data_IF_769277945325
#
_entry.id   IF_769277945325
#
_cell.length_a   1.000
_cell.length_b   1.000
_cell.length_c   1.000
_cell.angle_alpha   90.00
_cell.angle_beta   90.00
_cell.angle_gamma   90.00
#
_symmetry.space_group_name_H-M   'P 1'
#
loop_
_entity.id
_entity.type
_entity.pdbx_description
1 polymer ?
#
# COMPACT_ATOMS: atom_id res chain seq x y z
N UNK A 1 31.42 19.03 -3.21
CA UNK A 1 30.62 20.26 -3.22
C UNK A 1 28.94 19.33 -3.13
N UNK A 2 28.45 19.77 -2.55
CA UNK A 2 26.80 19.44 -1.63
C UNK A 2 25.67 19.63 -2.90
N UNK A 3 25.34 18.49 -3.97
CA UNK A 3 23.94 19.03 -4.65
C UNK A 3 22.65 19.31 -3.82
N UNK A 4 22.79 19.14 -2.94
CA UNK A 4 22.23 19.55 -1.64
C UNK A 4 20.93 20.65 -1.59
N UNK A 5 21.60 22.23 -1.21
CA UNK A 5 20.53 23.31 -1.43
C UNK A 5 19.87 23.39 -2.62
N UNK A 6 20.97 23.20 -3.73
CA UNK A 6 19.94 22.78 -4.97
C UNK A 6 18.88 22.18 -4.87
N UNK A 7 18.68 21.02 -4.61
CA UNK A 7 17.77 20.22 -4.89
C UNK A 7 16.56 20.63 -3.93
N UNK A 8 17.14 21.03 -2.78
CA UNK A 8 15.99 21.16 -1.89
C UNK A 8 15.26 22.81 -2.37
N UNK A 9 16.07 23.50 -2.73
CA UNK A 9 15.06 25.12 -3.71
C UNK A 9 14.43 24.79 -4.60
N UNK A 10 14.58 23.63 -5.44
CA UNK A 10 13.73 23.08 -6.64
C UNK A 10 12.77 22.80 -6.25
N UNK A 11 12.99 21.32 -5.28
CA UNK A 11 11.45 21.04 -4.23
C UNK A 11 10.54 21.94 -3.55
N UNK A 12 11.21 23.11 -3.56
CA UNK A 12 10.62 23.65 -2.51
C UNK A 12 9.19 24.70 -3.75
N UNK A 13 9.83 24.55 -5.08
CA UNK A 13 9.17 25.47 -5.51
C UNK A 13 8.18 24.67 -6.37
N UNK A 14 7.97 23.31 -6.21
CA UNK A 14 6.80 22.53 -6.71
C UNK A 14 6.20 21.90 -5.41
N UNK A 15 6.87 22.25 -4.23
CA UNK A 15 6.45 21.69 -2.77
C UNK A 15 6.24 22.88 -2.10
N UNK A 16 5.40 24.11 -2.43
CA UNK A 16 5.68 25.53 -1.98
C UNK A 16 4.82 25.32 -0.22
N UNK A 17 4.24 24.18 0.20
CA UNK A 17 3.51 24.21 1.54
C UNK A 17 1.92 24.97 1.38
N UNK A 18 1.67 25.73 2.55
CA UNK A 18 0.41 26.08 2.68
C UNK A 18 -0.93 24.86 2.45
N UNK A 19 -1.74 25.06 0.94
CA UNK A 19 -2.64 24.02 0.66
C UNK A 19 -2.67 23.24 -0.01
N UNK A 20 -1.22 22.78 -0.26
CA UNK A 20 -0.71 22.28 -1.95
C UNK A 20 0.99 21.79 -1.31
N UNK A 21 1.06 20.64 -2.36
CA UNK A 21 2.25 19.86 -2.41
C UNK A 21 2.51 19.09 -1.33
N UNK A 22 1.42 18.31 -0.68
CA UNK A 22 1.96 17.18 0.13
C UNK A 22 2.09 16.17 -0.33
N UNK A 23 3.30 15.64 -0.67
CA UNK A 23 3.77 14.55 -1.15
C UNK A 23 3.55 12.72 -0.36
N UNK A 24 2.76 12.34 -0.51
CA UNK A 24 2.57 10.77 0.44
C UNK A 24 2.82 9.61 -0.49
N UNK A 25 3.25 8.94 -0.21
CA UNK A 25 4.24 7.69 -0.61
C UNK A 25 3.78 6.51 0.14
N UNK A 26 3.78 5.51 -0.92
CA UNK A 26 3.01 3.94 -0.55
C UNK A 26 3.44 3.07 -1.00
N UNK A 27 3.80 2.38 0.07
CA UNK A 27 4.52 1.04 -0.03
C UNK A 27 3.38 -0.31 0.33
N UNK A 28 3.97 -1.23 0.19
CA UNK A 28 3.07 -2.63 0.51
C UNK A 28 3.83 -3.41 1.70
N UNK A 29 5.19 -3.81 0.81
CA UNK A 29 5.98 -4.14 1.24
C UNK A 29 7.50 -3.92 1.20
N UNK A 30 8.40 -4.47 2.49
CA UNK A 30 10.03 -3.68 2.45
C UNK A 30 10.52 -5.12 2.54
N UNK A 31 11.12 -5.80 1.51
CA UNK A 31 11.64 -7.26 1.64
C UNK A 31 13.06 -7.31 2.30
N UNK A 32 13.22 -8.21 3.34
CA UNK A 32 14.72 -7.61 3.90
C UNK A 32 15.56 -8.13 2.91
N UNK A 33 15.26 -9.12 1.86
CA UNK A 33 16.48 -8.67 0.63
C UNK A 33 15.60 -8.70 -0.67
N UNK A 34 16.55 -8.54 -1.91
CA UNK A 34 16.02 -8.48 -3.04
C UNK A 34 15.34 -10.12 -3.64
N UNK A 35 14.38 -9.67 -4.32
CA UNK A 35 13.34 -10.79 -4.67
C UNK A 35 14.02 -10.94 -6.15
N UNK A 36 14.54 -12.56 -6.35
CA UNK A 36 14.75 -12.87 -7.88
C UNK A 36 13.80 -12.64 -8.41
N UNK A 37 12.55 -13.09 -7.76
CA UNK A 37 10.99 -13.28 -8.87
C UNK A 37 10.94 -12.04 -9.46
N UNK A 38 10.71 -11.07 -8.65
CA UNK A 38 10.64 -9.82 -8.74
C UNK A 38 11.06 -8.71 -8.02
N UNK A 39 12.24 -8.32 -9.01
CA UNK A 39 13.37 -7.15 -8.65
C UNK A 39 12.83 -6.03 -8.33
N UNK A 40 11.32 -5.52 -8.92
CA UNK A 40 11.21 -4.44 -8.59
C UNK A 40 10.56 -4.20 -7.67
N UNK A 41 10.49 -5.11 -6.30
CA UNK A 41 10.18 -4.91 -4.88
C UNK A 41 11.18 -4.01 -4.03
N UNK A 42 10.24 -3.19 -3.43
CA UNK A 42 11.28 -2.92 -2.46
C UNK A 42 11.91 -3.91 -1.19
N UNK A 43 13.68 -3.67 -1.49
CA UNK A 43 14.24 -4.33 -0.23
C UNK A 43 14.73 -3.60 1.12
N UNK A 44 15.39 -3.68 1.82
CA UNK A 44 16.03 -2.70 2.90
C UNK A 44 16.51 -2.37 2.78
N UNK A 45 17.69 -2.40 1.49
CA UNK A 45 18.92 -1.30 1.24
C UNK A 45 18.06 -0.20 0.06
N UNK A 46 17.17 -0.26 -0.55
CA UNK A 46 16.22 0.20 -0.92
C UNK A 46 15.48 1.07 -0.41
N UNK A 47 14.92 1.00 0.37
CA UNK A 47 14.17 1.76 1.34
C UNK A 47 15.01 2.93 1.96
N UNK A 48 16.12 2.40 2.62
CA UNK A 48 16.96 2.72 3.87
C UNK A 48 17.49 3.69 2.73
N UNK A 49 17.75 3.97 1.05
CA UNK A 49 18.23 4.68 0.72
C UNK A 49 16.98 6.28 0.27
N UNK A 50 16.11 5.32 0.36
CA UNK A 50 14.23 6.24 -0.12
C UNK A 50 14.45 7.18 1.41
N UNK A 51 14.42 6.30 2.41
CA UNK A 51 14.20 7.75 3.58
C UNK A 51 15.28 8.61 3.80
N UNK A 52 16.33 8.12 3.27
CA UNK A 52 17.51 8.84 3.51
C UNK A 52 17.45 10.56 2.99
N UNK A 53 16.94 10.14 1.23
CA UNK A 53 16.48 11.55 0.87
C UNK A 53 15.28 11.80 1.24
N UNK A 54 14.49 10.78 1.66
CA UNK A 54 13.45 11.72 2.65
C UNK A 54 13.44 12.43 3.55
N UNK A 55 14.47 12.10 4.35
CA UNK A 55 14.93 12.97 5.44
C UNK A 55 16.16 14.16 5.42
N UNK A 56 16.31 14.06 4.04
CA UNK A 56 17.39 15.30 3.77
C UNK A 56 17.05 15.92 2.87
N UNK A 57 15.82 15.93 1.76
CA UNK A 57 15.15 17.12 0.92
C UNK A 57 13.95 17.22 1.53
N UNK A 58 12.87 16.65 2.35
CA UNK A 58 11.71 16.97 2.78
C UNK A 58 11.16 16.96 4.06
N UNK A 59 9.97 17.67 4.31
CA UNK A 59 9.60 17.64 6.10
C UNK A 59 8.66 16.67 5.82
N UNK A 60 9.16 15.68 6.52
CA UNK A 60 7.83 14.04 6.42
C UNK A 60 7.16 14.61 7.99
N UNK A 61 6.16 14.07 7.96
CA UNK A 61 5.73 14.34 9.10
C UNK A 61 4.75 13.30 8.64
N UNK A 62 3.74 12.91 10.64
CA UNK A 62 3.02 12.27 10.36
C UNK A 62 1.43 12.47 9.81
N UNK A 63 0.76 11.76 8.76
CA UNK A 63 -0.29 11.92 8.33
C UNK A 63 -1.14 12.42 8.72
N UNK A 64 -1.79 12.29 9.88
CA UNK A 64 -2.38 12.82 10.53
C UNK A 64 -2.41 14.34 10.63
N UNK A 65 -0.98 14.62 11.20
CA UNK A 65 -0.54 16.30 11.10
C UNK A 65 -0.27 16.84 9.89
N UNK A 66 -0.07 15.87 8.76
CA UNK A 66 0.01 16.47 7.17
C UNK A 66 -1.69 16.79 7.39
N UNK A 67 -2.47 15.93 7.10
CA UNK A 67 -3.72 16.62 7.07
C UNK A 67 -4.32 17.92 8.00
N UNK A 68 -3.80 17.71 9.10
CA UNK A 68 -4.35 19.05 9.93
C UNK A 68 -3.73 20.34 9.34
N UNK A 69 -2.49 20.45 9.04
CA UNK A 69 -1.70 21.37 8.31
C UNK A 69 -1.92 21.37 6.97
N UNK A 70 -2.80 20.72 6.09
CA UNK A 70 -3.44 20.92 5.11
C UNK A 70 -4.68 21.31 4.57
N UNK A 71 -5.64 21.33 5.35
CA UNK A 71 -6.52 21.66 6.34
C UNK A 71 -6.99 23.35 6.21
N UNK A 72 -5.40 23.34 7.57
CA UNK A 72 -5.53 24.88 8.09
C UNK A 72 -4.15 25.97 6.92
N UNK A 73 -3.85 25.24 6.02
CA UNK A 73 -3.25 26.14 5.07
C UNK A 73 -1.64 26.41 5.48
N UNK A 74 -1.10 25.49 6.65
CA UNK A 74 -0.04 25.49 7.68
C UNK A 74 0.88 24.59 7.08
N UNK A 75 0.83 23.85 5.95
CA UNK A 75 2.00 22.82 5.44
C UNK A 75 2.89 23.35 4.86
N UNK A 76 4.14 22.78 5.58
CA UNK A 76 5.42 23.39 5.23
C UNK A 76 5.71 22.99 3.68
N UNK A 77 6.90 23.76 3.09
CA UNK A 77 7.09 23.55 1.84
C UNK A 77 8.10 21.87 2.08
N UNK A 78 7.76 21.50 0.86
CA UNK A 78 8.62 19.79 0.74
C UNK A 78 8.29 19.19 1.82
N UNK A 79 6.27 19.09 2.46
CA UNK A 79 5.77 18.12 3.16
C UNK A 79 5.70 17.76 2.57
N UNK A 80 6.14 15.64 2.97
CA UNK A 80 6.00 14.77 2.60
C UNK A 80 4.79 13.46 3.95
N UNK A 81 4.66 12.43 3.35
CA UNK A 81 4.28 11.40 4.46
C UNK A 81 4.90 10.06 3.85
N UNK A 82 4.80 8.86 4.56
CA UNK A 82 5.14 7.72 4.00
C UNK A 82 3.78 6.58 4.62
N UNK A 83 3.48 5.93 4.02
CA UNK A 83 2.39 5.38 4.26
C UNK A 83 2.82 3.38 3.60
N UNK A 84 2.11 2.98 4.25
CA UNK A 84 2.23 1.16 3.86
C UNK A 84 0.73 0.77 4.08
N UNK A 85 0.46 0.06 2.86
CA UNK A 85 -0.98 -1.01 2.56
C UNK A 85 -0.77 -2.15 2.85
N UNK A 86 -2.28 -2.94 3.18
CA UNK A 86 -2.11 -4.38 3.23
C UNK A 86 -2.17 -4.83 4.91
N UNK A 87 -0.87 -4.45 5.50
CA UNK A 87 -0.68 -4.93 6.62
C UNK A 87 0.72 -6.12 6.79
N UNK A 88 1.54 -6.47 5.88
CA UNK A 88 2.30 -7.83 5.56
C UNK A 88 3.75 -7.70 6.77
N UNK A 89 3.69 -8.64 7.51
CA UNK A 89 4.75 -8.86 8.48
C UNK A 89 6.19 -8.14 8.22
N UNK A 90 6.87 -7.57 7.08
CA UNK A 90 7.48 -7.11 6.77
C UNK A 90 7.83 -5.80 6.95
N UNK A 91 6.64 -5.26 7.28
CA UNK A 91 6.16 -3.64 8.05
C UNK A 91 7.06 -3.96 9.03
N UNK A 92 6.62 -4.94 10.15
CA UNK A 92 7.24 -4.29 11.98
C UNK A 92 8.53 -5.08 11.67
N UNK A 93 8.81 -6.19 10.97
CA UNK A 93 10.16 -6.57 10.48
C UNK A 93 11.60 -5.91 10.37
N UNK A 94 11.30 -5.37 9.27
CA UNK A 94 12.00 -5.03 8.53
C UNK A 94 12.00 -3.23 8.23
N UNK A 95 10.67 -2.96 8.34
CA UNK A 95 10.81 -1.05 7.88
C UNK A 95 10.67 -0.46 9.07
N UNK A 96 9.98 -0.90 10.01
CA UNK A 96 9.91 -0.04 11.58
C UNK A 96 11.56 0.39 12.04
N UNK A 97 12.30 -0.86 12.09
CA UNK A 97 13.57 -0.75 12.64
C UNK A 97 14.23 0.44 11.71
N UNK A 98 14.07 0.60 10.36
CA UNK A 98 15.02 1.65 9.37
C UNK A 98 13.98 2.93 9.80
N UNK A 99 13.14 2.95 9.81
CA UNK A 99 11.90 4.23 10.33
C UNK A 99 12.60 4.55 11.57
N UNK A 100 12.71 4.31 13.02
CA UNK A 100 13.26 4.23 14.02
C UNK A 100 15.01 5.11 13.73
N UNK A 101 15.12 4.21 12.98
CA UNK A 101 16.73 4.64 13.11
C UNK A 101 16.94 6.22 12.40
N UNK A 102 15.92 6.65 11.42
CA UNK A 102 16.12 7.95 11.13
C UNK A 102 15.06 8.46 11.68
N UNK A 103 14.13 8.46 12.96
CA UNK A 103 13.15 9.07 13.48
C UNK A 103 12.16 9.79 12.96
N UNK A 104 11.88 8.84 11.20
CA UNK A 104 10.86 8.96 10.69
C UNK A 104 9.66 8.46 11.02
N UNK A 105 8.18 8.68 10.77
CA UNK A 105 7.05 8.44 11.45
C UNK A 105 6.56 7.60 9.91
N UNK A 106 5.50 6.92 10.20
CA UNK A 106 4.83 6.52 8.84
C UNK A 106 3.61 5.54 9.46
N UNK A 107 2.65 5.70 8.17
CA UNK A 107 1.13 5.17 8.32
C UNK A 107 1.11 3.84 7.74
N UNK A 108 0.26 2.81 8.55
CA UNK A 108 0.46 1.43 8.28
C UNK A 108 -1.44 0.98 7.83
N UNK A 109 -1.78 1.29 6.90
CA UNK A 109 -3.25 0.72 6.54
C UNK A 109 -3.19 -0.76 6.72
N UNK A 110 -3.99 -1.09 7.05
CA UNK A 110 -4.04 -2.50 7.33
C UNK A 110 -5.46 -3.36 7.48
N UNK A 111 -5.75 -4.17 6.47
CA UNK A 111 -6.71 -5.58 6.15
C UNK A 111 -6.47 -6.08 7.39
N UNK A 112 -7.55 -6.14 8.32
CA UNK A 112 -7.58 -6.77 9.30
C UNK A 112 -8.46 -8.32 9.61
N UNK A 113 -8.85 -8.28 8.30
CA UNK A 113 -9.03 -10.16 8.35
C UNK A 113 -7.85 -10.88 7.96
N UNK A 114 -6.52 -10.52 7.23
CA UNK A 114 -6.05 -11.05 6.96
C UNK A 114 -4.58 -10.88 8.69
N UNK A 115 -4.41 -10.60 9.15
CA UNK A 115 -3.70 -10.49 10.51
C UNK A 115 -4.00 -12.26 11.14
N UNK A 116 -2.79 -13.04 12.33
CA UNK A 116 -2.80 -13.60 12.84
C UNK A 116 -3.06 -15.18 12.44
N UNK A 117 -2.46 -15.36 10.93
CA UNK A 117 -2.04 -16.04 9.74
C UNK A 117 -3.08 -16.30 8.50
N UNK A 118 -3.63 -14.96 8.34
CA UNK A 118 -4.40 -15.26 7.49
C UNK A 118 -3.48 -14.77 6.07
N UNK A 119 -3.74 -14.71 5.01
CA UNK A 119 -3.07 -14.59 3.52
C UNK A 119 -3.78 -14.23 2.20
N UNK A 120 -3.47 -13.19 1.72
CA UNK A 120 -4.18 -12.20 0.36
C UNK A 120 -4.42 -13.03 -0.58
N UNK A 121 -5.70 -13.45 -1.27
CA UNK A 121 -6.26 -14.35 -2.47
C UNK A 121 -4.74 -14.12 -3.53
N UNK A 122 -4.01 -12.77 -4.31
CA UNK A 122 -2.95 -12.30 -4.46
C UNK A 122 -1.83 -12.84 -4.07
N UNK A 123 -1.47 -13.04 -2.55
CA UNK A 123 -0.01 -13.69 -2.37
C UNK A 123 -0.23 -15.04 -2.30
N UNK A 124 -1.63 -15.65 -2.43
CA UNK A 124 -1.78 -17.30 -2.37
C UNK A 124 -1.57 -17.51 -3.91
N UNK A 125 -1.77 -16.66 -4.70
CA UNK A 125 -0.99 -17.19 -6.41
C UNK A 125 0.13 -17.09 -6.13
N UNK A 126 0.88 -15.95 -6.05
CA UNK A 126 2.04 -15.41 -6.55
C UNK A 126 2.86 -16.71 -5.20
N UNK A 127 2.80 -17.01 -4.45
CA UNK A 127 3.52 -18.20 -3.56
C UNK A 127 3.04 -19.45 -3.74
N UNK A 128 1.90 -19.66 -4.52
CA UNK A 128 1.99 -20.79 -5.52
C UNK A 128 2.84 -21.58 -6.44
N UNK A 129 2.98 -20.31 -7.19
CA UNK A 129 3.82 -20.24 -8.93
C UNK A 129 5.40 -19.88 -8.38
N UNK A 130 5.32 -19.24 -7.13
CA UNK A 130 6.93 -19.49 -6.24
C UNK A 130 7.77 -20.36 -5.98
N UNK A 131 7.04 -21.34 -5.30
CA UNK A 131 7.00 -22.24 -4.25
C UNK A 131 6.87 -23.21 -5.13
N UNK A 132 6.26 -23.77 -6.21
CA UNK A 132 5.59 -24.79 -6.98
C UNK A 132 6.67 -25.95 -7.40
N UNK A 133 7.32 -27.20 -6.99
CA UNK A 133 8.54 -27.58 -7.43
C UNK A 133 8.01 -28.29 -8.83
N UNK A 134 6.90 -27.59 -9.58
CA UNK A 134 6.43 -28.22 -10.83
C UNK A 134 7.14 -27.25 -11.60
N UNK A 135 7.55 -27.78 -12.93
CA UNK A 135 7.85 -27.23 -14.15
C UNK A 135 6.82 -26.29 -15.05
N UNK A 136 5.42 -27.15 -14.95
CA UNK A 136 4.37 -26.15 -15.07
C UNK A 136 2.95 -26.54 -14.52
N UNK A 137 2.23 -25.65 -14.92
CA UNK A 137 0.94 -25.67 -14.11
C UNK A 137 -0.28 -25.27 -14.87
N UNK A 138 -1.04 -26.88 -14.31
CA UNK A 138 -2.34 -26.89 -15.08
C UNK A 138 -3.67 -25.68 -15.00
N UNK A 139 -3.76 -24.64 -15.45
CA UNK A 139 -4.93 -24.05 -15.54
C UNK A 139 -6.08 -23.87 -16.39
N UNK A 140 -6.22 -25.58 -16.89
CA UNK A 140 -7.14 -25.36 -17.72
C UNK A 140 -9.03 -24.88 -17.48
N UNK A 141 -8.79 -24.93 -15.76
CA UNK A 141 -10.30 -25.03 -15.16
C UNK A 141 -10.34 -23.27 -14.99
N UNK A 142 -9.35 -22.34 -15.60
CA UNK A 142 -9.14 -20.77 -15.78
C UNK A 142 -9.86 -20.61 -17.62
N UNK A 143 -9.74 -21.61 -17.98
CA UNK A 143 -9.52 -21.83 -19.63
C UNK A 143 -8.13 -21.23 -20.16
N UNK A 144 -7.14 -20.91 -19.52
CA UNK A 144 -5.86 -20.27 -19.91
C UNK A 144 -4.93 -21.80 -20.44
N UNK A 145 -5.42 -23.08 -20.10
CA UNK A 145 -4.50 -23.82 -20.35
C UNK A 145 -3.31 -24.55 -19.32
N UNK A 146 -2.19 -24.28 -19.34
CA UNK A 146 -1.07 -24.61 -18.92
C UNK A 146 0.19 -24.12 -19.06
N UNK A 147 0.50 -23.34 -17.89
CA UNK A 147 1.51 -22.55 -17.54
C UNK A 147 2.81 -22.98 -17.68
N UNK A 148 3.86 -22.48 -18.02
CA UNK A 148 4.87 -23.09 -17.77
C UNK A 148 5.97 -22.29 -17.07
N UNK A 149 6.50 -22.71 -15.66
CA UNK A 149 6.89 -22.51 -14.84
C UNK A 149 8.55 -22.50 -14.39
N UNK A 150 9.19 -22.96 -15.21
CA UNK A 150 10.51 -23.47 -15.30
C UNK A 150 11.71 -22.55 -15.69
N UNK A 151 11.39 -21.14 -15.98
CA UNK A 151 12.49 -19.99 -16.01
C UNK A 151 11.75 -18.88 -14.76
N UNK A 152 12.43 -18.18 -14.15
CA UNK A 152 11.29 -16.52 -13.43
C UNK A 152 11.05 -16.30 -14.74
N UNK A 153 11.65 -16.02 -15.36
CA UNK A 153 10.37 -15.13 -16.57
C UNK A 153 9.00 -16.21 -17.00
N UNK A 154 8.88 -17.27 -16.96
CA UNK A 154 7.87 -17.78 -17.35
C UNK A 154 6.79 -17.92 -15.55
N UNK A 155 7.60 -18.21 -14.49
CA UNK A 155 6.72 -17.69 -13.60
C UNK A 155 6.32 -16.64 -13.09
N UNK A 156 7.14 -14.98 -13.35
CA UNK A 156 6.37 -13.34 -13.40
C UNK A 156 5.11 -13.84 -14.40
N UNK A 157 5.15 -14.22 -15.85
CA UNK A 157 4.23 -14.33 -16.61
C UNK A 157 3.12 -14.34 -16.36
N UNK A 158 3.25 -15.85 -15.42
CA UNK A 158 1.83 -16.85 -15.27
C UNK A 158 1.56 -16.08 -13.82
N UNK A 159 1.99 -15.61 -12.90
CA UNK A 159 1.43 -14.52 -12.04
C UNK A 159 0.66 -13.29 -12.49
N UNK A 160 1.10 -12.60 -13.57
CA UNK A 160 0.89 -11.53 -14.26
C UNK A 160 -0.61 -12.30 -14.69
N UNK A 161 -0.07 -13.39 -15.38
CA UNK A 161 -1.78 -13.40 -16.19
C UNK A 161 -2.69 -14.02 -14.90
N UNK A 162 -2.59 -14.91 -14.15
CA UNK A 162 -2.97 -15.39 -13.05
C UNK A 162 -4.01 -14.05 -12.51
N UNK A 163 -3.44 -13.04 -11.88
CA UNK A 163 -3.62 -12.17 -11.17
C UNK A 163 -4.63 -11.31 -12.13
N UNK A 164 -4.43 -10.76 -13.37
CA UNK A 164 -5.13 -10.16 -14.32
C UNK A 164 -6.51 -11.07 -14.52
N UNK A 165 -6.86 -12.18 -14.57
CA UNK A 165 -7.59 -13.42 -14.68
C UNK A 165 -8.82 -13.26 -13.64
N UNK A 166 -8.04 -12.88 -12.43
CA UNK A 166 -8.50 -13.38 -10.83
C UNK A 166 -9.42 -11.79 -10.19
N UNK A 167 -8.48 -10.62 -10.67
CA UNK A 167 -8.92 -9.49 -9.88
C UNK A 167 -10.48 -9.35 -10.05
N UNK A 168 -11.29 -9.01 -10.69
CA UNK A 168 -12.79 -8.97 -11.05
C UNK A 168 -13.50 -10.02 -10.99
N UNK A 169 -13.32 -11.63 -10.65
CA UNK A 169 -13.91 -11.73 -10.24
C UNK A 169 -15.01 -11.63 -8.73
N UNK A 170 -16.33 -12.66 -8.95
CA UNK A 170 -16.98 -12.41 -7.59
C UNK A 170 -15.99 -12.59 -6.68
N UNK A 171 -16.10 -12.26 -5.65
CA UNK A 171 -15.16 -13.25 -4.05
C UNK A 171 -15.18 -14.32 -4.11
N UNK A 172 -16.52 -14.35 -4.21
CA UNK A 172 -16.36 -16.16 -3.63
C UNK A 172 -15.86 -16.96 -4.71
N UNK A 173 -16.14 -16.61 -6.15
CA UNK A 173 -15.64 -17.66 -7.03
C UNK A 173 -14.00 -17.58 -7.15
N UNK A 174 -13.80 -15.92 -6.93
CA UNK A 174 -12.20 -15.97 -7.02
C UNK A 174 -11.47 -16.93 -5.66
N UNK A 175 -12.29 -16.69 -4.69
CA UNK A 175 -11.69 -17.51 -3.62
C UNK A 175 -11.62 -19.38 -3.59
N UNK A 176 -12.45 -20.05 -4.71
CA UNK A 176 -12.81 -20.93 -5.15
C UNK A 176 -11.13 -21.24 -6.21
N UNK A 177 -11.44 -20.41 -7.00
CA UNK A 177 -10.30 -20.61 -8.00
C UNK A 177 -9.04 -20.16 -7.43
N UNK A 178 -8.71 -19.59 -6.63
CA UNK A 178 -7.15 -19.71 -6.06
C UNK A 178 -7.22 -20.88 -5.11
N UNK A 179 -7.95 -21.12 -4.20
CA UNK A 179 -7.85 -22.63 -3.81
C UNK A 179 -7.23 -23.84 -5.09
N UNK A 180 -8.06 -23.81 -6.24
CA UNK A 180 -7.83 -24.90 -6.86
C UNK A 180 -6.28 -24.30 -7.13
N UNK A 181 -5.70 -23.14 -7.34
CA UNK A 181 -4.34 -22.98 -8.03
C UNK A 181 -3.11 -23.01 -6.99
N UNK A 182 -3.51 -22.87 -5.47
CA UNK A 182 -2.68 -23.67 -4.49
C UNK A 182 -2.88 -25.12 -4.67
N UNK A 183 -4.17 -25.93 -4.65
CA UNK A 183 -3.68 -27.51 -4.61
C UNK A 183 -2.94 -27.94 -6.26
N UNK A 184 -3.22 -27.21 -6.97
CA UNK A 184 -2.51 -27.55 -8.80
C UNK A 184 -0.98 -27.51 -8.50
N UNK A 185 -0.71 -26.43 -7.65
CA UNK A 185 0.61 -26.15 -7.42
C UNK A 185 1.47 -27.27 -6.58
N UNK A 186 0.85 -27.65 -5.86
CA UNK A 186 1.64 -28.49 -4.79
C UNK A 186 2.53 -27.76 -3.80
N UNK A 187 2.40 -26.51 -4.03
CA UNK A 187 3.21 -25.88 -2.91
C UNK A 187 2.43 -25.98 -1.36
N UNK A 188 3.80 -26.14 -0.56
CA UNK A 188 3.81 -25.82 0.65
C UNK A 188 3.93 -23.50 0.82
N UNK A 189 2.58 -23.93 1.46
CA UNK A 189 2.15 -22.29 1.18
C UNK A 189 2.62 -21.37 2.35
N UNK A 190 3.46 -20.15 2.84
CA UNK A 190 3.93 -19.47 3.86
C UNK A 190 2.97 -18.92 4.95
N UNK A 191 2.37 -19.37 6.03
CA UNK A 191 2.12 -18.56 7.25
C UNK A 191 2.47 -17.55 7.51
N UNK A 192 3.13 -16.70 7.64
CA UNK A 192 3.74 -15.44 8.43
C UNK A 192 3.80 -14.18 7.34
N UNK A 193 3.03 -14.60 6.19
CA UNK A 193 3.34 -12.92 5.03
C UNK A 193 2.17 -11.87 5.63
N UNK A 194 1.55 -11.98 6.35
CA UNK A 194 0.79 -10.91 7.20
C UNK A 194 1.05 -10.73 8.29
N UNK A 195 0.81 -9.72 8.75
CA UNK A 195 1.31 -9.18 10.45
C UNK A 195 0.32 -9.97 11.02
N UNK A 196 0.60 -9.85 12.61
CA UNK A 196 -0.04 -11.02 13.81
C UNK A 196 -0.79 -9.24 14.87
N UNK A 197 -1.59 -9.71 15.62
CA UNK A 197 -2.09 -8.44 16.02
C UNK A 197 -0.84 -7.71 16.81
N UNK A 198 -0.09 -9.06 17.27
CA UNK A 198 1.22 -8.17 18.41
C UNK A 198 1.71 -7.51 17.67
N UNK A 199 2.07 -7.41 16.42
CA UNK A 199 3.06 -6.54 15.48
C UNK A 199 2.36 -5.39 15.29
N UNK A 200 0.82 -5.89 14.90
CA UNK A 200 0.07 -4.35 14.80
C UNK A 200 0.22 -3.17 16.09
N UNK A 201 0.24 -3.74 17.28
CA UNK A 201 0.45 -3.18 18.53
C UNK A 201 1.98 -2.82 18.54
N UNK A 202 3.22 -3.72 18.28
CA UNK A 202 4.26 -3.02 18.11
C UNK A 202 4.75 -1.59 17.34
N UNK A 203 4.04 -1.53 16.63
CA UNK A 203 4.07 0.19 15.14
C UNK A 203 3.14 0.62 16.01
N UNK A 204 2.18 0.63 16.22
CA UNK A 204 1.45 1.46 17.23
C UNK A 204 2.03 2.11 19.04
N UNK A 205 2.95 1.55 19.19
CA UNK A 205 3.55 1.79 20.40
C UNK A 205 4.84 2.05 19.87
N UNK A 206 5.42 1.93 19.01
CA UNK A 206 6.66 2.64 18.57
C UNK A 206 6.45 4.37 18.06
N UNK A 207 4.71 4.32 18.00
CA UNK A 207 4.11 5.68 17.74
C UNK A 207 4.18 5.78 16.25
N UNK A 208 3.74 4.58 15.59
CA UNK A 208 3.67 4.76 14.01
C UNK A 208 1.80 4.68 14.46
N UNK A 209 1.16 5.33 13.03
CA UNK A 209 0.00 5.46 12.81
C UNK A 209 -0.69 3.97 12.31
N UNK A 210 -2.23 3.65 13.14
CA UNK A 210 -2.82 2.59 11.90
C UNK A 210 -3.77 3.04 11.04
N UNK A 211 -3.80 2.62 10.46
CA UNK A 211 -5.15 3.41 9.22
C UNK A 211 -5.65 1.93 9.01
N UNK A 212 -7.10 2.16 8.67
CA UNK A 212 -7.71 0.63 8.36
C UNK A 212 -8.37 1.35 6.85
N UNK A 213 -8.10 -0.63 6.56
CA UNK A 213 -7.69 -0.51 4.75
C UNK A 213 -9.01 -1.87 4.58
N UNK A 214 -10.10 -1.96 5.15
CA UNK A 214 -10.96 -2.71 5.28
C UNK A 214 -10.76 -3.95 6.09
N UNK A 215 -11.63 -4.88 5.83
CA UNK A 215 -11.18 -6.40 6.44
C UNK A 215 -10.73 -7.26 5.66
N UNK A 216 -11.25 -7.40 4.51
CA UNK A 216 -11.01 -8.75 3.58
C UNK A 216 -10.20 -7.99 2.39
N UNK A 217 -9.96 -6.44 2.14
CA UNK A 217 -9.44 -6.02 1.53
C UNK A 217 -10.29 -6.07 -0.47
N UNK A 218 -11.73 -5.73 -0.08
CA UNK A 218 -12.47 -6.25 -1.66
C UNK A 218 -12.19 -4.58 -2.28
N UNK A 219 -12.66 -4.65 -3.30
CA UNK A 219 -12.90 -3.75 -4.66
C UNK A 219 -14.25 -2.84 -4.30
N UNK A 220 -14.10 -1.94 -3.21
CA UNK A 220 -15.73 -1.59 -2.76
C UNK A 220 -16.92 -1.21 -3.85
N UNK A 221 -16.04 -0.64 -5.60
CA UNK A 221 -17.49 -0.54 -5.98
C UNK A 221 -17.82 -1.64 -6.82
N UNK A 222 -17.00 -2.75 -6.18
CA UNK A 222 -17.99 -4.28 -6.47
C UNK A 222 -19.26 -4.73 -5.51
N UNK A 223 -19.10 -4.18 -4.51
CA UNK A 223 -19.94 -4.51 -3.70
C UNK A 223 -20.89 -3.83 -3.52
N UNK A 224 -22.41 -4.62 -2.66
CA UNK A 224 -23.78 -3.51 -2.62
C UNK A 224 -22.99 -2.60 -1.55
N UNK A 225 -24.25 -1.51 -1.42
CA UNK A 225 -23.28 -0.21 -0.12
C UNK A 225 -23.37 -0.43 1.34
N UNK A 226 -24.15 -1.37 2.14
CA UNK A 226 -23.97 -1.98 3.05
C UNK A 226 -22.81 -2.73 3.34
N UNK A 227 -22.92 -3.57 2.61
CA UNK A 227 -21.33 -4.71 2.74
C UNK A 227 -20.04 -4.05 2.86
N UNK A 228 -19.79 -2.59 1.89
CA UNK A 228 -19.42 -1.82 1.63
C UNK A 228 -18.88 -0.90 3.09
N UNK A 229 -19.91 -0.95 3.20
CA UNK A 229 -19.83 0.42 4.44
C UNK A 229 -19.39 -0.48 5.54
N UNK A 230 -20.08 -2.11 5.83
CA UNK A 230 -19.64 -2.65 6.73
C UNK A 230 -18.24 -2.71 6.81
N UNK A 231 -17.43 -3.65 6.06
CA UNK A 231 -16.04 -3.84 5.49
C UNK A 231 -15.30 -2.77 6.11
N UNK A 232 -15.48 -1.53 5.90
CA UNK A 232 -15.02 -0.30 6.28
C UNK A 232 -14.97 -0.15 8.10
N UNK A 233 -15.84 -0.43 8.50
CA UNK A 233 -16.53 -0.25 9.91
C UNK A 233 -15.73 -1.24 10.66
N UNK A 234 -15.90 -2.62 10.50
CA UNK A 234 -15.90 -2.96 11.05
C UNK A 234 -14.09 -3.48 10.85
N UNK A 235 -13.18 -3.18 9.99
CA UNK A 235 -11.75 -2.96 10.06
C UNK A 235 -11.14 -1.99 10.59
N UNK A 236 -12.08 -0.70 10.60
CA UNK A 236 -11.45 0.11 11.68
C UNK A 236 -12.03 -0.39 12.95
N UNK A 237 -13.07 -0.84 13.45
CA UNK A 237 -13.25 -1.35 14.82
C UNK A 237 -12.45 -2.40 15.72
N UNK A 238 -11.66 -2.85 14.51
CA UNK A 238 -11.04 -4.28 14.96
C UNK A 238 -9.56 -4.16 15.05
N UNK A 239 -9.27 -3.04 14.34
CA UNK A 239 -7.94 -2.16 14.69
C UNK A 239 -7.58 -1.40 16.00
N UNK A 240 -9.13 -0.31 15.95
CA UNK A 240 -8.99 0.19 17.59
C UNK A 240 -9.30 -0.68 18.82
N UNK A 241 -9.66 -2.05 18.50
CA UNK A 241 -9.49 -3.21 19.79
C UNK A 241 -8.49 -3.43 19.86
N UNK A 242 -7.64 -3.69 18.67
CA UNK A 242 -6.34 -4.21 18.69
C UNK A 242 -5.31 -3.30 19.04
N UNK A 243 -5.19 -1.92 19.09
CA UNK A 243 -4.52 -1.16 19.39
C UNK A 243 -4.67 -0.40 20.68
N UNK A 244 -6.38 -0.14 21.41
CA UNK A 244 -6.48 0.62 22.67
C UNK A 244 -6.87 1.97 21.91
N UNK A 245 -6.56 2.57 20.52
CA UNK A 245 -6.14 3.49 19.94
C UNK A 245 -7.63 4.39 19.08
N UNK A 246 -7.64 5.68 18.71
CA UNK A 246 -8.28 5.66 17.29
C UNK A 246 -7.73 5.35 16.47
N UNK A 247 -8.66 4.88 14.98
CA UNK A 247 -8.07 4.33 13.18
C UNK A 247 -8.54 5.82 13.17
N UNK A 248 -7.81 6.73 12.25
CA UNK A 248 -8.54 8.04 12.38
C UNK A 248 -8.28 8.05 10.65
N UNK A 249 -7.77 7.59 9.77
CA UNK A 249 -7.43 7.42 8.42
C UNK A 249 -7.83 5.98 7.95
N UNK A 250 -8.08 6.37 6.40
CA UNK A 250 -8.52 4.73 5.76
C UNK A 250 -7.91 4.93 4.15
N UNK A 251 -7.18 4.24 3.97
CA UNK A 251 -6.95 3.73 2.20
C UNK A 251 -8.44 2.93 1.41
N UNK A 252 -8.19 2.92 0.51
CA UNK A 252 -9.29 2.62 -0.42
C UNK A 252 -8.36 1.39 -1.08
N UNK A 253 -9.05 0.38 -1.12
CA UNK A 253 -8.35 -0.82 -1.25
C UNK A 253 -8.15 -0.97 -2.71
N UNK A 254 -7.09 -1.45 -3.46
CA UNK A 254 -6.57 -1.36 -4.70
C UNK A 254 -6.42 0.46 -5.48
N UNK A 255 -7.97 1.08 -5.01
CA UNK A 255 -7.56 2.71 -4.55
C UNK A 255 -7.66 3.47 -5.78
N UNK A 256 -7.70 3.27 -7.29
CA UNK A 256 -8.33 3.48 -8.12
C UNK A 256 -9.37 4.45 -8.35
N UNK A 257 -9.92 5.95 -8.79
CA UNK A 257 -10.79 6.60 -8.42
C UNK A 257 -11.66 6.15 -9.97
N UNK A 258 -13.39 6.22 -9.51
CA UNK A 258 -13.92 5.73 -10.61
C UNK A 258 -14.23 4.16 -11.06
N UNK A 259 -13.13 3.66 -10.57
CA UNK A 259 -12.64 1.80 -10.87
C UNK A 259 -13.27 0.93 -9.77
N UNK A 260 -12.18 1.09 -8.67
CA UNK A 260 -11.79 0.40 -7.67
C UNK A 260 -12.91 0.79 -6.12
N UNK A 261 -13.15 2.13 -5.91
CA UNK A 261 -14.02 2.92 -5.52
C UNK A 261 -14.81 4.26 -6.66
N UNK A 262 -16.07 4.55 -5.37
CA UNK A 262 -16.78 5.85 -6.32
C UNK A 262 -17.39 6.59 -5.19
N UNK A 263 -17.71 7.62 -5.55
CA UNK A 263 -17.84 8.66 -4.79
C UNK A 263 -19.28 8.97 -3.53
N UNK A 264 -20.02 7.72 -3.47
CA UNK A 264 -20.43 6.79 -2.85
C UNK A 264 -19.69 6.49 -1.05
N UNK A 265 -18.67 5.80 -1.58
CA UNK A 265 -18.02 4.94 -0.66
C UNK A 265 -16.80 6.51 0.17
N UNK A 266 -16.64 7.61 -0.56
CA UNK A 266 -16.17 8.59 -0.31
C UNK A 266 -17.01 9.58 0.67
N UNK A 267 -18.68 9.79 0.53
CA UNK A 267 -19.38 9.53 1.17
C UNK A 267 -19.27 9.21 2.55
N UNK A 268 -19.30 7.87 2.57
CA UNK A 268 -19.42 6.50 3.75
C UNK A 268 -18.12 6.42 4.50
N UNK A 269 -16.89 6.96 4.20
CA UNK A 269 -15.44 7.37 4.77
C UNK A 269 -15.57 8.67 5.68
N UNK A 270 -16.10 9.64 4.97
CA UNK A 270 -16.49 11.09 6.12
C UNK A 270 -17.90 10.77 6.86
N UNK A 271 -18.62 9.99 6.89
CA UNK A 271 -20.10 9.67 7.55
C UNK A 271 -19.42 8.35 8.69
N UNK A 272 -18.46 7.87 8.28
CA UNK A 272 -18.11 6.62 9.40
C UNK A 272 -17.12 7.84 10.61
N UNK A 273 -16.37 9.19 10.41
CA UNK A 273 -15.48 10.13 11.23
C UNK A 273 -14.40 9.72 11.04
N UNK A 274 -14.03 9.10 9.40
CA UNK A 274 -12.51 9.53 9.38
C UNK A 274 -11.94 10.73 9.33
N UNK A 275 -11.15 11.07 9.43
CA UNK A 275 -10.18 12.33 9.34
C UNK A 275 -9.75 12.67 8.29
N UNK A 276 -9.45 11.57 7.30
CA UNK A 276 -8.83 11.58 5.59
C UNK A 276 -8.99 10.36 5.37
N UNK A 277 -8.75 10.06 4.00
CA UNK A 277 -8.44 9.18 3.07
C UNK A 277 -7.40 8.79 1.87
N UNK A 278 -6.55 8.13 1.55
CA UNK A 278 -6.07 8.05 1.02
C UNK A 278 -5.94 7.07 -0.33
N UNK A 279 -5.51 7.54 -1.88
CA UNK A 279 -6.01 6.75 -3.08
C UNK A 279 -4.92 6.19 -3.56
N UNK A 280 -4.38 5.16 -4.54
CA UNK A 280 -3.23 5.06 -5.95
C UNK A 280 -3.61 5.77 -6.62
N UNK A 281 -3.99 7.29 -6.96
CA UNK A 281 -4.70 7.90 -7.99
C UNK A 281 -2.60 8.75 -7.77
N UNK A 282 -2.30 8.96 -9.48
CA UNK A 282 -1.23 9.69 -9.51
C UNK A 282 -1.49 11.03 -9.42
N UNK A 283 -0.31 11.64 -8.52
CA UNK A 283 -0.20 13.93 -9.13
C UNK A 283 -0.23 14.06 -7.77
N UNK A 284 -1.23 15.36 -7.70
CA UNK A 284 -1.09 16.44 -6.47
C UNK A 284 -2.57 16.18 -6.52
N UNK A 285 -3.14 16.54 -5.16
CA UNK A 285 -4.62 16.95 -4.80
C UNK A 285 -4.49 17.28 -3.14
N UNK A 286 -5.69 18.45 -3.09
CA UNK A 286 -5.70 18.44 -1.41
C UNK A 286 -7.23 18.31 -1.00
N UNK A 287 -8.01 16.91 -1.57
CA UNK A 287 -9.17 16.30 -1.20
C UNK A 287 -8.64 15.92 -0.33
N UNK A 288 -8.86 15.88 1.01
CA UNK A 288 -8.66 15.44 2.79
C UNK A 288 -9.39 13.71 2.08
N UNK A 289 -10.02 13.21 1.49
CA UNK A 289 -10.88 12.21 1.51
C UNK A 289 -10.22 11.39 -0.01
N UNK A 290 -9.83 11.87 -0.54
CA UNK A 290 -9.46 11.39 -2.29
C UNK A 290 -7.68 12.00 -1.86
N UNK A 291 -6.48 11.95 -0.92
CA UNK A 291 -5.92 11.92 -1.18
C UNK A 291 -4.30 11.01 -2.54
N UNK A 292 -3.89 11.32 -2.92
CA UNK A 292 -3.14 11.05 -3.94
C UNK A 292 -1.55 10.56 -3.40
N UNK A 293 -1.47 9.58 -4.04
CA UNK A 293 -0.06 8.98 -3.35
C UNK A 293 0.97 8.59 -4.18
N UNK A 294 2.27 8.53 -3.93
CA UNK A 294 3.32 8.35 -5.38
C UNK A 294 3.89 6.88 -4.73
N UNK A 295 3.96 5.91 -5.66
CA UNK A 295 4.48 4.05 -5.56
C UNK A 295 6.03 4.79 -5.64
N UNK A 296 7.11 4.54 -4.83
CA UNK A 296 8.71 4.46 -5.02
C UNK A 296 8.99 3.39 -5.48
N UNK A 297 8.95 2.81 -6.89
CA UNK A 297 9.73 2.30 -7.18
C UNK A 297 11.63 2.53 -7.82
N UNK A 298 12.20 3.62 -7.62
CA UNK A 298 13.39 3.94 -8.18
C UNK A 298 14.21 3.58 -7.32
N UNK A 299 15.25 2.95 -8.19
CA UNK A 299 16.27 2.47 -7.60
C UNK A 299 17.47 3.43 -7.55
N UNK A 300 17.44 4.29 -8.37
CA UNK A 300 18.34 5.86 -7.94
C UNK A 300 17.59 7.22 -7.60
N UNK A 301 18.49 7.30 -5.86
CA UNK A 301 18.02 8.19 -5.19
C UNK A 301 17.64 9.69 -5.83
N UNK A 302 18.62 10.10 -7.08
CA UNK A 302 18.29 11.32 -7.90
C UNK A 302 16.89 10.85 -8.44
N UNK A 303 16.58 10.20 -9.35
CA UNK A 303 15.60 9.87 -9.99
C UNK A 303 14.24 9.72 -9.04
N UNK A 304 14.37 9.03 -7.95
CA UNK A 304 13.38 9.32 -6.99
C UNK A 304 12.67 10.54 -6.47
N UNK A 305 13.83 11.27 -5.95
CA UNK A 305 14.01 12.90 -6.09
C UNK A 305 13.03 13.76 -6.74
N UNK A 306 13.25 13.34 -8.30
CA UNK A 306 12.83 13.86 -9.43
C UNK A 306 11.41 13.56 -10.11
N UNK A 307 11.35 12.13 -9.90
CA UNK A 307 10.03 11.43 -9.94
C UNK A 307 9.13 12.03 -8.81
N UNK A 308 9.39 12.11 -7.78
CA UNK A 308 8.30 12.57 -6.44
C UNK A 308 8.11 14.16 -7.10
N UNK A 309 9.09 14.82 -7.14
CA UNK A 309 9.02 16.26 -7.36
C UNK A 309 7.61 16.33 -8.96
N UNK A 310 8.17 15.63 -9.92
CA UNK A 310 6.98 15.63 -10.77
C UNK A 310 5.71 14.96 -10.77
N UNK A 311 5.46 14.16 -9.70
CA UNK A 311 4.21 13.52 -9.60
C UNK A 311 3.52 14.70 -9.19
N UNK A 312 4.12 16.10 -7.90
CA UNK A 312 3.04 16.96 -7.53
C UNK A 312 2.69 18.29 -9.23
N UNK A 313 3.79 18.24 -10.01
CA UNK A 313 2.96 18.90 -11.21
C UNK A 313 1.52 18.33 -11.93
N UNK A 314 1.26 17.69 -11.56
CA UNK A 314 -0.15 16.89 -12.39
C UNK A 314 -1.08 17.13 -11.18
N UNK A 315 -2.30 16.93 -11.42
CA UNK A 315 -3.77 16.94 -10.95
C UNK A 315 -3.45 15.06 -10.54
N UNK A 316 -4.59 15.21 -9.52
CA UNK A 316 -4.77 13.45 -9.80
C UNK A 316 -6.36 13.54 -10.40
N UNK A 317 -6.55 12.37 -10.59
CA UNK A 317 -7.72 11.82 -10.59
C UNK A 317 -8.53 11.72 -9.50
N UNK A 318 -9.67 12.09 -9.14
CA UNK A 318 -10.56 11.77 -8.25
C UNK A 318 -12.15 10.98 -8.62
N UNK A 319 -12.82 10.32 -7.68
CA UNK A 319 -14.08 10.01 -7.80
C UNK A 319 -15.02 11.51 -7.80
N UNK A 320 -15.38 11.90 -9.15
CA UNK A 320 -16.52 12.48 -9.16
C UNK A 320 -17.84 12.22 -9.12
#
# INVERSE_FOLDING_TARGET
MSARPFTRALLSVVAPGGTRGLSILVYHRVLPHADPLFPAMVDARRFALQLEVMARCFNVLPLPEALARLRSGTLPARAASITFDDGYADNEAVALPLLRERGLHATFFVAAGFLDGGRMWNDTVIEAVRLTPRATLDCGFLGIGQLTLATPAGKRAAVDLLLGTLKYRPVHDRAELVARIATASGAALPAGLMMTSAQVRSLHAAGMEIGAHTVNHPILATLPAPVARGEMASGRDALEAITGGKVRLFAYPNGKPGQDYLPEHVGMVRALGFDGAVTTAWGAGNDLFQLPRFTPWDRSPLRFALRLAHNLTYPAAQAA
#
